data_IF_245388762285
#
_entry.id   IF_245388762285
#
_cell.length_a   1.000
_cell.length_b   1.000
_cell.length_c   1.000
_cell.angle_alpha   90.00
_cell.angle_beta   90.00
_cell.angle_gamma   90.00
#
_symmetry.space_group_name_H-M   'P 1'
#
loop_
_entity.id
_entity.type
_entity.pdbx_description
1 polymer ?
#
# COMPACT_ATOMS: atom_id res chain seq x y z
N UNK A 1 8.95 14.08 37.12
CA UNK A 1 8.04 14.10 36.31
C UNK A 1 8.42 12.99 35.09
N UNK A 2 9.35 11.71 34.99
CA UNK A 2 9.44 10.91 34.19
C UNK A 2 8.79 9.47 35.26
N UNK A 3 8.11 9.74 36.14
CA UNK A 3 7.64 8.41 37.06
C UNK A 3 6.22 8.84 36.77
N UNK A 4 5.87 9.90 36.81
CA UNK A 4 4.50 10.73 36.84
C UNK A 4 3.77 10.00 35.34
N UNK A 5 5.24 10.45 34.09
CA UNK A 5 4.79 10.03 32.93
C UNK A 5 4.99 8.76 32.27
N UNK A 6 5.41 7.76 32.98
CA UNK A 6 5.89 6.29 33.10
C UNK A 6 3.97 5.79 33.91
N UNK A 7 3.64 6.18 35.04
CA UNK A 7 2.21 5.86 35.48
C UNK A 7 1.25 5.88 34.67
N UNK A 8 1.13 7.71 34.12
CA UNK A 8 0.02 7.69 33.11
C UNK A 8 0.09 6.87 31.89
N UNK A 9 1.76 6.87 31.26
CA UNK A 9 1.55 5.98 30.33
C UNK A 9 0.56 4.40 30.30
N UNK A 10 1.18 3.81 31.25
CA UNK A 10 0.95 2.42 31.65
C UNK A 10 -0.61 2.23 32.02
N UNK A 11 -1.80 3.86 32.31
CA UNK A 11 -2.47 4.05 33.03
C UNK A 11 -3.55 4.22 31.66
N UNK A 12 -3.15 5.00 30.32
CA UNK A 12 -3.56 4.63 29.42
C UNK A 12 -3.57 3.58 28.36
N UNK A 13 -2.67 2.70 28.43
CA UNK A 13 -2.10 1.48 27.55
C UNK A 13 -3.11 0.45 28.57
N UNK A 14 -3.21 0.54 29.46
CA UNK A 14 -4.67 -0.03 30.18
C UNK A 14 -5.93 -0.09 29.55
N UNK A 15 -6.16 1.18 29.25
CA UNK A 15 -7.65 1.33 28.57
C UNK A 15 -7.52 0.44 27.17
N UNK A 16 -6.45 0.52 26.36
CA UNK A 16 -6.49 0.19 24.58
C UNK A 16 -7.66 -0.83 24.67
N UNK A 17 -7.46 -1.58 24.98
CA UNK A 17 -8.23 -2.76 24.71
C UNK A 17 -10.00 -2.62 24.69
N UNK A 18 -10.49 -1.69 25.70
CA UNK A 18 -11.81 -0.98 25.73
C UNK A 18 -12.19 -0.24 24.62
N UNK A 19 -11.08 1.40 24.26
CA UNK A 19 -11.04 1.86 23.17
C UNK A 19 -10.95 0.87 21.84
N UNK A 20 -10.29 -0.06 21.99
CA UNK A 20 -10.57 -1.31 20.14
C UNK A 20 -11.86 -2.13 20.43
N UNK A 21 -12.47 -2.61 21.15
CA UNK A 21 -13.68 -2.83 21.83
C UNK A 21 -14.82 -1.65 21.24
N UNK A 22 -14.45 -0.74 21.43
CA UNK A 22 -15.80 0.28 21.77
C UNK A 22 -15.41 0.61 19.76
N UNK A 23 -14.81 1.19 19.32
CA UNK A 23 -14.19 1.48 18.04
C UNK A 23 -14.65 0.10 16.91
N UNK A 24 -14.22 -0.97 17.68
CA UNK A 24 -14.46 -2.14 16.07
C UNK A 24 -15.37 -2.57 16.41
N UNK A 25 -16.91 -2.05 17.15
CA UNK A 25 -18.11 -2.43 16.87
C UNK A 25 -18.58 -1.27 15.76
N UNK A 26 -18.30 -0.61 15.29
CA UNK A 26 -18.59 0.51 14.03
C UNK A 26 -18.01 -0.02 12.60
N UNK A 27 -18.49 0.04 11.72
CA UNK A 27 -17.90 -0.24 10.48
C UNK A 27 -17.40 1.13 9.32
N UNK A 28 -16.18 0.25 9.25
CA UNK A 28 -15.79 1.55 8.26
C UNK A 28 -16.76 1.92 6.91
N UNK A 29 -16.59 3.36 6.93
CA UNK A 29 -17.16 3.75 6.43
C UNK A 29 -16.59 4.19 4.65
N UNK A 30 -17.14 3.42 3.64
CA UNK A 30 -16.25 3.45 2.49
C UNK A 30 -16.68 4.91 1.89
N UNK A 31 -15.52 5.39 1.16
CA UNK A 31 -15.40 6.73 0.52
C UNK A 31 -15.39 6.24 -0.98
N UNK A 32 -16.35 6.96 -2.10
CA UNK A 32 -15.76 6.83 -3.30
C UNK A 32 -14.60 7.77 -4.31
N UNK A 33 -14.04 7.59 -5.08
CA UNK A 33 -13.55 8.81 -5.77
C UNK A 33 -13.91 9.95 -6.02
N UNK A 34 -14.99 10.09 -6.51
CA UNK A 34 -15.94 11.16 -6.65
C UNK A 34 -16.17 12.00 -5.04
N UNK A 35 -16.70 11.05 -4.20
CA UNK A 35 -16.97 11.86 -2.97
C UNK A 35 -15.18 12.77 -2.58
N UNK A 36 -14.30 11.75 -2.56
CA UNK A 36 -12.84 12.43 -2.46
C UNK A 36 -12.45 14.01 -3.25
N UNK A 37 -12.82 13.60 -4.68
CA UNK A 37 -12.86 15.16 -5.86
C UNK A 37 -14.14 16.04 -5.19
N UNK A 38 -15.16 15.91 -5.38
CA UNK A 38 -15.72 16.84 -5.02
C UNK A 38 -15.71 17.36 -3.41
N UNK A 39 -15.28 16.68 -2.59
CA UNK A 39 -14.31 17.30 -1.11
C UNK A 39 -13.46 18.56 -1.62
N UNK A 40 -12.19 17.78 -2.33
CA UNK A 40 -11.43 18.67 -2.50
C UNK A 40 -11.22 19.65 -3.59
N UNK A 41 -12.15 20.01 -4.30
CA UNK A 41 -12.49 20.89 -5.42
C UNK A 41 -12.94 21.50 -5.14
N UNK A 42 -13.79 21.89 -4.26
CA UNK A 42 -14.92 23.35 -4.17
C UNK A 42 -15.39 23.19 -2.84
N UNK A 43 -15.42 22.20 -2.17
CA UNK A 43 -15.12 22.35 -0.54
C UNK A 43 -14.24 21.80 0.62
N UNK A 44 -13.58 22.46 0.06
CA UNK A 44 -12.13 21.79 0.87
C UNK A 44 -11.82 22.69 2.50
N UNK A 45 -12.79 21.61 3.48
CA UNK A 45 -13.21 22.24 4.86
C UNK A 45 -12.33 21.29 5.73
N UNK A 46 -11.41 21.71 6.56
CA UNK A 46 -10.46 21.38 6.93
C UNK A 46 -11.14 20.80 8.30
N UNK A 47 -12.28 21.76 8.30
CA UNK A 47 -12.64 21.22 10.50
C UNK A 47 -13.57 19.87 9.69
N UNK A 48 -14.07 19.75 8.52
CA UNK A 48 -15.27 18.83 8.46
C UNK A 48 -14.12 17.44 8.02
N UNK A 49 -12.99 17.96 7.29
CA UNK A 49 -11.96 16.43 7.36
C UNK A 49 -11.34 16.24 8.64
N UNK A 50 -11.41 16.87 9.55
CA UNK A 50 -10.52 16.76 10.91
C UNK A 50 -11.79 15.50 11.10
N UNK A 51 -13.09 16.38 11.52
CA UNK A 51 -14.39 15.59 12.38
C UNK A 51 -14.58 14.20 12.20
N UNK A 52 -14.57 14.27 10.42
CA UNK A 52 -14.44 12.78 9.86
C UNK A 52 -13.27 12.08 10.39
N UNK A 53 -12.24 12.10 10.59
CA UNK A 53 -10.52 11.44 10.07
C UNK A 53 -10.65 11.10 11.75
N UNK A 54 -11.11 11.73 12.60
CA UNK A 54 -10.96 11.60 14.44
C UNK A 54 -11.77 10.48 14.64
N UNK A 55 -12.98 10.20 14.11
CA UNK A 55 -13.34 9.16 14.21
C UNK A 55 -13.48 7.89 13.11
N UNK A 56 -13.06 8.40 12.06
CA UNK A 56 -13.34 7.33 10.94
C UNK A 56 -11.77 5.83 11.27
N UNK A 57 -10.53 7.12 11.56
CA UNK A 57 -9.48 6.50 11.78
C UNK A 57 -9.10 5.52 13.05
N UNK A 58 -9.67 5.66 14.12
CA UNK A 58 -9.71 4.95 15.00
C UNK A 58 -10.90 3.78 14.92
N UNK A 59 -11.93 3.65 14.10
CA UNK A 59 -12.47 2.68 13.60
C UNK A 59 -11.83 1.44 12.75
N UNK A 60 -11.32 2.09 11.44
CA UNK A 60 -10.44 1.49 11.01
C UNK A 60 -9.34 0.71 11.60
N UNK A 61 -8.47 1.58 12.85
CA UNK A 61 -7.78 1.01 13.46
C UNK A 61 -8.14 -0.10 14.48
N UNK A 62 -9.38 -0.40 15.03
CA UNK A 62 -9.38 -1.31 15.78
C UNK A 62 -10.37 -2.28 15.24
N UNK A 63 -10.58 -2.11 13.89
CA UNK A 63 -11.44 -3.18 13.33
C UNK A 63 -9.97 -4.07 12.82
N UNK A 64 -8.89 -3.70 12.19
CA UNK A 64 -8.48 -4.31 11.77
C UNK A 64 -7.31 -4.98 12.98
N UNK A 65 -6.94 -4.15 14.26
CA UNK A 65 -6.59 -4.76 15.53
C UNK A 65 -7.35 -5.89 15.99
N UNK A 66 -8.46 -6.26 15.97
CA UNK A 66 -9.10 -6.89 16.43
C UNK A 66 -8.83 -8.17 15.37
N UNK A 67 -8.81 -7.92 14.06
CA UNK A 67 -8.11 -9.21 13.10
C UNK A 67 -6.78 -9.67 13.43
N UNK A 68 -6.19 -8.66 14.29
CA UNK A 68 -4.62 -9.01 14.08
C UNK A 68 -4.65 -10.13 15.51
N UNK A 69 -5.44 -10.01 16.14
CA UNK A 69 -5.55 -10.62 17.63
C UNK A 69 -6.61 -12.14 17.84
N UNK A 70 -6.73 -12.33 15.86
CA UNK A 70 -7.23 -13.44 16.19
C UNK A 70 -6.28 -14.55 15.07
N UNK A 71 -5.40 -13.84 14.32
CA UNK A 71 -4.39 -14.62 14.64
C UNK A 71 -4.03 -16.09 15.34
N UNK A 72 -3.12 -16.73 15.03
CA UNK A 72 -2.75 -18.33 15.66
C UNK A 72 -1.62 -17.79 16.62
N UNK A 73 -1.98 -17.96 17.87
CA UNK A 73 -1.27 -17.39 19.35
C UNK A 73 0.67 -17.55 18.74
N UNK A 74 1.33 -18.53 18.34
CA UNK A 74 2.22 -19.05 17.75
C UNK A 74 2.80 -17.21 16.63
N UNK A 75 2.16 -17.06 15.96
CA UNK A 75 1.84 -15.84 15.12
C UNK A 75 1.92 -14.45 15.55
N UNK A 76 1.24 -14.36 16.78
CA UNK A 76 1.26 -13.44 17.70
C UNK A 76 2.32 -13.04 18.32
N UNK A 77 3.30 -14.47 18.87
CA UNK A 77 4.33 -14.07 19.33
C UNK A 77 5.57 -13.81 18.59
N UNK A 78 5.21 -13.66 17.24
CA UNK A 78 6.88 -13.69 16.51
C UNK A 78 7.04 -11.59 16.83
N UNK A 79 8.22 -11.12 17.11
CA UNK A 79 8.86 -10.12 17.47
C UNK A 79 8.00 -9.43 16.52
N UNK A 80 8.06 -9.81 15.46
CA UNK A 80 7.68 -8.46 13.99
C UNK A 80 6.32 -8.06 14.18
N UNK A 81 5.27 -9.46 14.31
CA UNK A 81 3.71 -8.86 14.54
C UNK A 81 3.72 -8.22 15.55
N UNK A 82 4.43 -8.59 16.79
CA UNK A 82 4.56 -7.56 17.98
C UNK A 82 5.08 -6.15 17.79
N UNK A 83 5.74 -5.87 16.94
CA UNK A 83 6.22 -4.67 16.28
C UNK A 83 5.14 -4.08 16.05
N UNK A 84 4.55 -4.30 14.99
CA UNK A 84 2.96 -3.86 14.03
C UNK A 84 2.38 -3.92 14.99
N UNK A 85 1.73 -4.71 16.00
CA UNK A 85 0.97 -4.28 17.20
C UNK A 85 1.16 -3.16 17.75
N UNK A 86 2.41 -3.14 18.23
CA UNK A 86 2.72 -1.84 18.93
C UNK A 86 2.22 -0.65 18.19
N UNK A 87 3.15 -0.42 16.85
CA UNK A 87 2.74 0.98 16.26
C UNK A 87 1.36 1.32 15.69
N UNK A 88 -0.02 -0.34 15.87
CA UNK A 88 -1.40 0.06 15.83
C UNK A 88 -2.04 1.00 17.03
N UNK A 89 -1.24 0.35 18.40
CA UNK A 89 -2.13 1.13 19.48
C UNK A 89 -1.33 2.15 19.88
N UNK A 90 0.14 2.30 19.24
CA UNK A 90 0.25 4.05 19.87
C UNK A 90 -0.52 4.74 18.58
N UNK A 91 -0.90 4.15 17.60
CA UNK A 91 -1.14 5.55 16.44
C UNK A 91 -3.10 5.47 16.73
N UNK A 92 -3.46 4.03 17.24
CA UNK A 92 -4.61 5.13 17.76
C UNK A 92 -4.82 5.49 19.12
N UNK A 93 -3.88 5.53 20.11
CA UNK A 93 -3.88 6.03 21.46
C UNK A 93 -3.88 8.03 20.80
N UNK A 94 -3.03 8.03 20.05
CA UNK A 94 -2.43 9.44 19.49
C UNK A 94 -3.75 9.97 18.59
N UNK A 95 -4.51 9.62 18.04
CA UNK A 95 -5.69 9.51 17.53
C UNK A 95 -6.64 9.87 18.67
N UNK A 96 -6.52 9.15 19.59
CA UNK A 96 -8.42 9.26 20.60
C UNK A 96 -7.98 11.02 21.42
N UNK A 97 -6.71 11.53 21.54
CA UNK A 97 -6.23 12.77 22.10
C UNK A 97 -6.69 13.90 21.57
N UNK A 98 -7.62 13.46 20.02
CA UNK A 98 -8.81 14.41 19.41
C UNK A 98 -9.72 14.26 19.42
N UNK A 99 -10.44 13.22 20.25
CA UNK A 99 -11.72 12.73 20.52
C UNK A 99 -12.65 14.03 20.32
N UNK A 100 -11.88 14.79 21.66
CA UNK A 100 -13.06 15.67 22.55
C UNK A 100 -12.45 17.43 22.17
N UNK A 101 -11.40 17.10 21.29
CA UNK A 101 -11.12 18.58 20.81
C UNK A 101 -12.14 19.21 19.74
N UNK A 102 -12.50 20.93 20.29
CA UNK A 102 -12.84 21.38 19.45
C UNK A 102 -12.58 21.94 17.92
N UNK A 103 -12.40 21.78 16.96
CA UNK A 103 -12.49 21.95 15.42
C UNK A 103 -12.29 23.48 15.25
N UNK A 104 -12.75 25.00 16.19
CA UNK A 104 -12.72 25.66 16.27
C UNK A 104 -10.93 26.70 16.26
N UNK A 105 -10.50 25.18 16.35
CA UNK A 105 -9.29 25.63 16.84
C UNK A 105 -8.01 25.55 16.12
N UNK A 106 -7.49 26.82 15.82
CA UNK A 106 -6.53 26.03 14.30
C UNK A 106 -5.18 25.35 15.11
N UNK A 107 -4.79 25.80 15.99
CA UNK A 107 -3.57 25.06 16.36
C UNK A 107 -4.01 23.46 16.65
N UNK A 108 -5.17 23.27 17.08
CA UNK A 108 -5.40 22.10 17.10
C UNK A 108 -5.10 20.88 15.65
N UNK A 109 -5.47 22.01 14.93
CA UNK A 109 -6.00 20.92 13.34
C UNK A 109 -4.28 21.20 12.64
N UNK A 110 -3.68 22.16 13.02
CA UNK A 110 -1.88 21.79 13.04
C UNK A 110 -1.59 20.80 13.67
N UNK A 111 -1.67 20.45 14.64
CA UNK A 111 -1.19 19.41 15.83
C UNK A 111 -1.97 17.69 15.31
N UNK A 112 -3.01 18.09 14.71
CA UNK A 112 -3.54 16.52 13.71
C UNK A 112 -3.02 16.19 12.15
N UNK A 113 -2.38 17.39 11.76
CA UNK A 113 -1.44 17.14 10.52
C UNK A 113 -0.36 16.86 11.05
N UNK A 114 0.38 17.16 11.56
CA UNK A 114 1.84 16.71 12.37
C UNK A 114 2.02 14.80 12.88
N UNK A 115 0.62 15.05 13.69
CA UNK A 115 0.30 13.72 14.08
C UNK A 115 -0.06 12.40 12.84
N UNK A 116 -0.68 12.79 12.19
CA UNK A 116 -1.25 12.09 10.85
C UNK A 116 0.16 11.64 10.20
N UNK A 117 0.68 13.03 10.05
CA UNK A 117 2.17 12.56 9.32
C UNK A 117 3.04 11.41 9.99
N UNK A 118 3.38 11.71 11.49
CA UNK A 118 3.91 10.98 12.39
C UNK A 118 3.29 9.45 12.42
N UNK A 119 1.91 9.50 11.94
CA UNK A 119 1.42 7.69 12.03
C UNK A 119 1.74 7.21 10.63
N UNK A 120 1.91 8.05 9.60
CA UNK A 120 1.96 7.83 8.29
C UNK A 120 3.82 7.33 8.13
N UNK A 121 4.49 8.00 8.75
CA UNK A 121 6.07 7.96 8.96
C UNK A 121 6.00 6.22 9.72
N UNK A 122 5.54 6.27 11.12
CA UNK A 122 5.74 5.02 11.49
C UNK A 122 5.39 3.89 10.90
N UNK A 123 4.43 3.93 10.24
CA UNK A 123 3.70 3.23 9.34
C UNK A 123 4.26 2.58 8.11
N UNK A 124 5.29 2.86 7.54
CA UNK A 124 6.28 3.15 6.71
C UNK A 124 6.30 1.68 6.03
N UNK A 125 7.18 0.80 7.50
CA UNK A 125 7.58 -0.36 7.25
C UNK A 125 6.74 -1.54 7.46
N UNK A 126 5.74 -1.12 7.55
CA UNK A 126 4.58 -2.39 7.88
C UNK A 126 4.44 -3.68 7.40
N UNK A 127 4.20 -2.74 5.82
CA UNK A 127 4.43 -4.38 4.95
C UNK A 127 6.20 -5.27 5.19
N UNK A 128 7.30 -5.16 5.16
CA UNK A 128 8.17 -5.74 5.43
C UNK A 128 8.16 -6.19 6.32
N UNK A 129 8.10 -5.68 7.58
CA UNK A 129 7.71 -5.59 8.91
C UNK A 129 6.86 -7.27 8.68
N UNK A 130 5.44 -7.04 8.69
CA UNK A 130 4.73 -7.94 8.87
C UNK A 130 5.00 -9.20 8.10
N UNK A 131 5.51 -9.06 6.87
CA UNK A 131 6.15 -10.00 6.03
C UNK A 131 6.94 -10.87 6.74
N UNK A 132 8.16 -10.06 7.72
CA UNK A 132 8.95 -11.00 8.34
C UNK A 132 8.57 -11.86 9.82
N UNK A 133 7.04 -11.09 10.11
CA UNK A 133 6.94 -11.89 10.90
C UNK A 133 6.17 -13.29 10.53
N UNK A 134 5.31 -13.39 9.36
CA UNK A 134 5.18 -14.56 8.50
C UNK A 134 6.17 -15.75 8.22
N UNK A 135 7.56 -14.83 7.78
CA UNK A 135 8.82 -15.70 8.04
C UNK A 135 9.33 -16.49 9.65
N UNK A 136 9.22 -15.38 9.50
CA UNK A 136 9.64 -16.32 11.59
C UNK A 136 8.54 -17.17 11.93
N UNK A 137 7.35 -17.04 11.66
CA UNK A 137 6.18 -18.26 12.31
C UNK A 137 6.71 -19.66 10.57
N UNK A 138 6.99 -19.03 10.16
CA UNK A 138 7.17 -20.08 8.54
C UNK A 138 8.59 -21.10 9.21
N UNK A 139 9.37 -20.19 10.12
CA UNK A 139 10.95 -21.16 9.57
C UNK A 139 11.28 -21.42 11.05
N UNK A 140 9.83 -21.94 12.22
CA UNK A 140 10.00 -21.97 13.55
C UNK A 140 8.87 -23.56 13.24
N UNK A 141 7.65 -22.99 13.04
CA UNK A 141 6.49 -24.09 13.23
C UNK A 141 5.98 -24.52 11.68
N UNK A 142 6.96 -24.70 10.42
CA UNK A 142 6.62 -25.51 9.40
C UNK A 142 5.31 -24.46 8.54
N UNK A 143 4.25 -25.49 7.61
CA UNK A 143 3.47 -25.20 7.28
C UNK A 143 2.15 -25.72 7.31
N UNK A 144 1.40 -25.25 7.49
CA UNK A 144 -0.56 -25.92 7.98
C UNK A 144 -1.03 -25.48 6.57
N UNK A 145 -1.71 -25.96 5.82
CA UNK A 145 -3.11 -25.65 4.83
C UNK A 145 -3.69 -24.72 5.38
N UNK A 146 -4.45 -25.46 6.73
CA UNK A 146 -5.62 -23.99 7.15
C UNK A 146 -4.86 -22.99 7.42
N UNK A 147 -4.02 -23.03 8.53
CA UNK A 147 -3.29 -21.88 8.92
C UNK A 147 -2.81 -20.97 8.02
N UNK A 148 -2.23 -21.49 6.70
CA UNK A 148 -2.29 -20.36 5.68
C UNK A 148 -3.14 -20.16 5.03
N UNK A 149 -4.41 -20.86 4.76
CA UNK A 149 -5.66 -19.89 4.47
C UNK A 149 -5.95 -18.65 5.09
N UNK A 150 -6.14 -18.94 6.70
CA UNK A 150 -6.42 -18.04 7.63
C UNK A 150 -5.55 -16.95 7.87
N UNK A 151 -3.91 -17.12 7.31
CA UNK A 151 -2.96 -15.82 7.01
C UNK A 151 -3.18 -15.74 6.10
N UNK A 152 -3.67 -15.71 4.82
CA UNK A 152 -3.87 -15.30 3.39
C UNK A 152 -4.69 -14.89 3.54
N UNK A 153 -5.94 -14.78 4.56
CA UNK A 153 -7.50 -14.24 4.22
C UNK A 153 -7.06 -13.13 5.07
N UNK A 154 -6.52 -12.95 6.01
CA UNK A 154 -5.67 -11.57 7.23
C UNK A 154 -5.17 -10.79 6.60
N UNK A 155 -4.36 -11.28 6.06
CA UNK A 155 -3.58 -10.38 4.82
C UNK A 155 -3.97 -9.52 4.34
N UNK A 156 -4.88 -10.24 2.67
CA UNK A 156 -5.60 -9.76 2.06
C UNK A 156 -6.51 -8.31 2.84
N UNK A 157 -6.89 -8.45 4.03
CA UNK A 157 -7.89 -7.77 4.84
C UNK A 157 -6.98 -6.68 5.41
N UNK A 158 -5.70 -6.72 5.92
CA UNK A 158 -4.70 -6.15 6.62
C UNK A 158 -4.28 -4.87 5.90
N UNK A 159 -3.71 -5.47 4.70
CA UNK A 159 -3.25 -4.68 3.77
C UNK A 159 -4.24 -3.81 3.08
N UNK A 160 -5.43 -4.58 2.95
CA UNK A 160 -6.53 -3.46 2.32
C UNK A 160 -6.83 -2.36 3.13
N UNK A 161 -6.99 -2.92 4.72
CA UNK A 161 -7.38 -1.89 5.45
C UNK A 161 -6.06 -0.57 5.35
N UNK A 162 -4.90 -1.11 5.42
CA UNK A 162 -3.93 -0.28 6.05
C UNK A 162 -3.49 1.05 4.42
N UNK A 163 -3.79 -0.03 2.89
CA UNK A 163 -3.79 1.23 2.22
C UNK A 163 -5.35 2.05 2.03
N UNK A 164 -6.25 2.02 2.40
CA UNK A 164 -7.19 2.69 2.83
C UNK A 164 -6.89 3.75 3.68
N UNK A 165 -6.53 3.29 5.38
CA UNK A 165 -5.91 4.33 6.22
C UNK A 165 -4.73 5.63 5.51
N UNK A 166 -4.09 4.72 4.74
CA UNK A 166 -2.53 5.60 4.22
C UNK A 166 -3.26 6.37 2.98
N UNK A 167 -4.34 5.95 2.35
CA UNK A 167 -5.12 6.83 1.35
C UNK A 167 -6.25 8.09 2.17
N UNK A 168 -6.89 7.71 3.01
CA UNK A 168 -7.56 9.14 4.27
C UNK A 168 -6.40 9.96 4.87
N UNK A 169 -5.17 9.59 5.39
CA UNK A 169 -4.02 10.74 5.74
C UNK A 169 -3.48 11.09 4.48
N UNK A 170 -3.09 10.70 3.63
CA UNK A 170 -2.46 11.19 2.06
C UNK A 170 -3.27 12.77 1.83
N UNK A 171 -4.59 11.74 1.78
CA UNK A 171 -5.68 12.95 1.26
C UNK A 171 -5.98 14.29 2.12
N UNK A 172 -5.44 14.02 3.76
CA UNK A 172 -5.47 15.40 4.43
C UNK A 172 -4.59 16.00 4.26
N UNK A 173 -3.63 15.34 4.81
CA UNK A 173 -2.04 15.91 4.63
C UNK A 173 -1.54 16.92 3.15
N UNK A 174 -2.19 16.10 2.47
CA UNK A 174 -1.51 16.50 1.23
C UNK A 174 -2.58 18.13 0.64
N UNK A 175 -3.99 17.88 1.35
CA UNK A 175 -4.86 19.05 0.80
C UNK A 175 -4.53 20.38 2.46
N UNK A 176 -4.18 19.89 3.13
CA UNK A 176 -4.13 21.16 3.98
C UNK A 176 -2.98 21.14 5.25
N UNK A 177 -1.80 20.60 4.71
CA UNK A 177 -0.28 20.83 5.04
C UNK A 177 0.31 22.06 4.21
N UNK A 178 -0.01 22.96 4.89
CA UNK A 178 0.70 24.79 4.44
C UNK A 178 1.91 24.26 3.63
N UNK A 179 3.05 23.32 3.76
CA UNK A 179 4.42 22.72 3.74
C UNK A 179 4.55 22.50 2.96
N UNK A 180 2.95 21.88 1.59
CA UNK A 180 3.38 21.19 0.55
C UNK A 180 3.36 22.30 -0.71
N UNK A 181 4.49 22.46 -1.44
CA UNK A 181 3.92 23.32 -2.59
C UNK A 181 3.97 21.53 -3.40
N UNK A 182 3.16 22.08 -3.96
CA UNK A 182 2.19 20.64 -4.63
C UNK A 182 3.41 20.13 -5.92
N UNK A 183 3.61 18.94 -5.62
CA UNK A 183 4.96 18.44 -6.57
C UNK A 183 3.73 18.34 -8.32
N UNK A 184 2.83 18.09 -7.85
CA UNK A 184 1.58 18.46 -8.93
C UNK A 184 0.71 19.27 -8.25
N UNK A 185 0.70 20.99 -9.43
CA UNK A 185 -0.57 22.04 -8.87
C UNK A 185 -1.82 21.45 -9.36
N UNK A 186 -2.26 20.63 -10.38
CA UNK A 186 -3.28 20.03 -10.56
C UNK A 186 -4.08 18.74 -10.01
N UNK A 187 -3.27 17.76 -8.97
CA UNK A 187 -3.98 16.95 -8.30
C UNK A 187 -4.98 17.07 -7.16
N UNK A 188 -6.02 16.65 -6.54
CA UNK A 188 -6.50 17.04 -5.21
C UNK A 188 -6.01 15.73 -4.62
N UNK A 189 -5.18 16.66 -3.46
CA UNK A 189 -4.81 15.40 -2.58
C UNK A 189 -3.39 14.53 -3.73
N UNK A 190 -3.77 13.42 -3.38
CA UNK A 190 -3.25 12.50 -4.17
C UNK A 190 -3.52 11.73 -5.26
N UNK A 191 -5.16 12.43 -5.33
CA UNK A 191 -5.98 11.99 -6.96
C UNK A 191 -5.52 12.98 -7.61
N UNK A 192 -5.54 12.07 -9.35
CA UNK A 192 -5.17 12.97 -10.03
C UNK A 192 -6.39 13.36 -10.82
N UNK A 193 -7.24 14.01 -11.60
CA UNK A 193 -8.62 14.33 -12.06
C UNK A 193 -8.43 14.16 -13.76
N UNK A 194 -7.18 14.13 -14.17
CA UNK A 194 -6.70 14.09 -15.38
C UNK A 194 -4.96 12.83 -15.63
N UNK A 195 -5.20 12.29 -14.80
CA UNK A 195 -3.97 11.18 -14.62
C UNK A 195 -4.25 10.40 -16.09
N UNK A 196 -3.09 10.36 -17.11
CA UNK A 196 -2.40 9.95 -18.12
C UNK A 196 -1.92 8.35 -17.95
N UNK A 197 -2.60 7.66 -18.07
CA UNK A 197 -2.14 6.07 -18.13
C UNK A 197 -1.16 5.84 -18.63
N UNK A 198 -0.70 6.45 -19.78
CA UNK A 198 0.46 5.82 -20.93
C UNK A 198 1.94 6.58 -20.05
N UNK A 199 1.81 7.53 -19.57
CA UNK A 199 2.99 7.98 -18.56
C UNK A 199 3.25 7.33 -17.72
N UNK A 200 2.19 6.71 -16.59
CA UNK A 200 2.64 6.11 -15.35
C UNK A 200 2.77 5.21 -16.01
N UNK A 201 2.45 4.52 -17.12
CA UNK A 201 3.09 2.67 -17.36
C UNK A 201 4.22 2.96 -18.13
N UNK A 202 4.57 4.65 -18.54
CA UNK A 202 6.21 4.75 -18.95
C UNK A 202 7.10 4.45 -17.96
N UNK A 203 6.62 5.80 -16.54
CA UNK A 203 7.65 6.11 -15.60
C UNK A 203 7.55 4.81 -14.79
N UNK A 204 6.52 3.79 -14.36
CA UNK A 204 6.81 2.27 -13.75
C UNK A 204 7.93 1.55 -14.56
N UNK A 205 7.70 1.63 -16.16
CA UNK A 205 8.43 0.70 -16.83
C UNK A 205 10.19 1.50 -16.45
N UNK A 206 10.19 2.26 -17.05
CA UNK A 206 11.65 3.31 -16.68
C UNK A 206 12.25 2.82 -15.41
N UNK A 207 11.51 3.15 -14.36
CA UNK A 207 11.98 3.14 -12.87
C UNK A 207 12.16 1.27 -12.52
N UNK A 208 11.09 0.11 -13.04
CA UNK A 208 11.69 -1.32 -12.96
C UNK A 208 13.06 -1.61 -14.00
N UNK A 209 13.05 -0.68 -15.36
CA UNK A 209 14.04 -1.02 -16.18
C UNK A 209 15.58 -0.44 -15.40
N UNK A 210 15.88 0.51 -14.95
CA UNK A 210 16.58 0.97 -14.10
C UNK A 210 17.31 -0.19 -12.82
N UNK A 211 16.08 -0.95 -12.21
CA UNK A 211 16.50 -1.71 -11.23
C UNK A 211 16.70 -3.05 -12.06
N UNK A 212 16.44 -3.57 -13.28
CA UNK A 212 16.89 -4.54 -13.92
C UNK A 212 18.11 -4.36 -14.32
N UNK A 213 18.43 -3.36 -15.08
CA UNK A 213 19.58 -2.98 -15.74
C UNK A 213 20.75 -2.70 -14.38
N UNK A 214 20.41 -3.01 -12.97
CA UNK A 214 21.44 -2.56 -12.34
C UNK A 214 21.88 -3.89 -11.34
N UNK A 215 21.06 -5.64 -11.78
CA UNK A 215 21.16 -6.35 -11.31
C UNK A 215 21.53 -7.73 -12.65
N UNK A 216 20.90 -6.93 -13.61
CA UNK A 216 20.95 -7.97 -14.82
C UNK A 216 22.01 -7.66 -15.92
N UNK A 217 22.65 -6.15 -15.95
CA UNK A 217 23.26 -5.84 -16.49
C UNK A 217 22.25 -5.52 -18.22
N UNK A 218 21.17 -6.01 -17.98
CA UNK A 218 20.19 -5.70 -19.77
C UNK A 218 19.06 -5.63 -19.11
N UNK A 219 18.29 -5.33 -19.92
CA UNK A 219 16.28 -5.32 -19.68
C UNK A 219 15.88 -5.54 -21.03
N UNK A 220 14.65 -6.01 -21.15
CA UNK A 220 13.52 -5.99 -22.26
C UNK A 220 13.65 -4.61 -22.60
N UNK A 221 13.01 -4.28 -23.91
CA UNK A 221 12.50 -2.93 -24.32
C UNK A 221 10.72 -3.06 -24.04
N UNK A 222 10.44 -1.89 -24.22
CA UNK A 222 8.83 -1.70 -24.09
C UNK A 222 8.50 -1.40 -25.24
N UNK A 223 7.27 -2.20 -25.91
CA UNK A 223 6.17 -1.76 -26.55
C UNK A 223 4.82 -1.25 -26.15
N UNK A 224 4.71 -0.19 -26.50
CA UNK A 224 3.54 0.31 -25.77
C UNK A 224 2.12 0.53 -26.81
N UNK A 225 0.91 -0.14 -26.54
CA UNK A 225 -0.29 0.47 -27.56
C UNK A 225 -1.24 0.58 -27.00
N UNK A 226 -1.93 1.80 -27.15
CA UNK A 226 -3.24 2.31 -26.58
C UNK A 226 -4.37 2.12 -27.49
N UNK A 227 -5.48 1.97 -26.98
CA UNK A 227 -6.71 1.47 -27.39
C UNK A 227 -7.98 2.27 -26.93
N UNK A 228 -8.42 4.01 -27.13
CA UNK A 228 -9.47 4.40 -27.26
C UNK A 228 -10.24 4.56 -27.76
N UNK A 229 -11.55 3.36 -27.74
CA UNK A 229 -12.65 3.44 -27.82
C UNK A 229 -13.64 4.36 -28.26
N UNK A 230 -13.64 5.45 -27.33
CA UNK A 230 -14.15 6.63 -27.12
C UNK A 230 -13.41 7.80 -28.16
N UNK A 231 -12.15 7.64 -28.43
CA UNK A 231 -11.45 8.81 -28.96
C UNK A 231 -10.64 8.25 -29.31
N UNK A 232 -9.96 7.69 -30.68
CA UNK A 232 -9.14 7.39 -31.01
C UNK A 232 -7.72 8.05 -31.30
N UNK A 233 -8.27 9.30 -31.33
CA UNK A 233 -6.96 10.47 -31.27
C UNK A 233 -6.94 11.12 -29.61
N UNK A 234 -7.50 10.51 -28.70
CA UNK A 234 -6.88 11.26 -27.51
C UNK A 234 -6.34 10.10 -26.67
N UNK A 235 -5.21 10.93 -25.77
CA UNK A 235 -4.68 9.99 -24.78
C UNK A 235 -5.60 9.00 -23.87
N UNK A 236 -5.16 8.43 -23.44
CA UNK A 236 -6.55 7.33 -22.35
C UNK A 236 -5.87 8.20 -20.83
N UNK A 237 -7.01 9.27 -20.41
CA UNK A 237 -7.28 9.84 -18.64
C UNK A 237 -8.23 9.21 -18.11
N UNK A 238 -7.65 9.16 -17.21
CA UNK A 238 -8.60 8.99 -15.88
C UNK A 238 -8.58 9.27 -14.82
N UNK A 239 -9.79 9.53 -14.07
CA UNK A 239 -9.25 10.25 -12.43
C UNK A 239 -8.87 8.84 -11.59
N UNK A 240 -7.90 9.26 -10.91
CA UNK A 240 -7.13 7.87 -10.53
C UNK A 240 -5.88 8.60 -9.68
N UNK A 241 -5.56 7.54 -8.52
CA UNK A 241 -4.61 8.44 -7.64
C UNK A 241 -3.08 7.53 -8.58
N UNK A 242 -2.04 8.63 -9.33
CA UNK A 242 -1.22 7.88 -9.63
C UNK A 242 -0.48 7.02 -9.29
N UNK A 243 0.33 7.30 -8.03
CA UNK A 243 1.11 6.38 -7.06
C UNK A 243 0.71 5.01 -7.19
N UNK A 244 -0.50 4.81 -7.29
CA UNK A 244 -1.20 3.26 -6.85
C UNK A 244 -0.89 2.33 -8.14
N UNK A 245 -1.49 2.97 -9.58
CA UNK A 245 -1.21 2.73 -10.65
C UNK A 245 0.33 2.30 -11.02
N UNK A 246 1.29 3.61 -10.77
CA UNK A 246 2.49 3.00 -10.26
C UNK A 246 2.99 1.88 -9.65
N UNK A 247 2.02 2.05 -8.93
CA UNK A 247 2.96 0.85 -7.77
C UNK A 247 2.57 -0.65 -8.64
N UNK A 248 1.20 -0.78 -9.15
CA UNK A 248 0.88 -2.16 -9.58
C UNK A 248 2.15 -2.60 -10.83
N UNK A 249 1.85 -1.57 -11.73
CA UNK A 249 2.71 -1.58 -13.07
C UNK A 249 4.30 -1.86 -12.79
N UNK A 250 4.95 -0.88 -11.73
CA UNK A 250 6.28 -1.65 -11.24
C UNK A 250 6.27 -2.66 -10.97
N UNK A 251 5.71 -3.31 -10.26
CA UNK A 251 6.02 -5.03 -9.68
C UNK A 251 5.51 -5.64 -10.72
N UNK A 252 4.18 -5.50 -11.79
CA UNK A 252 4.12 -6.32 -12.74
C UNK A 252 5.54 -6.08 -14.05
N UNK A 253 5.84 -4.93 -13.90
CA UNK A 253 7.24 -4.47 -15.15
C UNK A 253 8.70 -5.38 -14.04
N UNK A 254 8.83 -5.60 -12.81
CA UNK A 254 9.96 -6.33 -12.62
C UNK A 254 9.64 -7.51 -12.78
N UNK A 255 8.84 -8.76 -12.78
CA UNK A 255 8.49 -9.60 -12.67
C UNK A 255 8.21 -10.03 -13.98
N UNK A 256 7.59 -9.32 -14.83
CA UNK A 256 7.86 -9.63 -16.37
C UNK A 256 9.48 -9.74 -17.31
N UNK A 257 10.10 -8.82 -16.71
CA UNK A 257 11.75 -8.37 -16.82
C UNK A 257 12.34 -9.58 -16.24
N UNK A 258 12.25 -9.87 -14.92
CA UNK A 258 12.73 -11.11 -14.66
C UNK A 258 12.78 -12.52 -15.53
N UNK A 259 11.63 -12.93 -15.42
CA UNK A 259 11.00 -14.28 -16.24
C UNK A 259 11.66 -13.99 -17.40
N UNK A 260 11.58 -12.85 -18.24
CA UNK A 260 11.83 -12.72 -19.74
C UNK A 260 13.56 -13.14 -19.72
N UNK A 261 14.68 -12.15 -18.97
CA UNK A 261 15.86 -12.46 -18.76
C UNK A 261 16.22 -14.07 -18.22
N UNK A 262 15.47 -14.41 -17.14
CA UNK A 262 16.07 -15.74 -16.62
C UNK A 262 15.79 -17.03 -18.00
N UNK A 263 14.47 -16.22 -18.63
CA UNK A 263 14.06 -17.04 -19.93
C UNK A 263 15.01 -17.55 -20.67
N UNK A 264 15.68 -15.93 -21.03
CA UNK A 264 16.76 -15.76 -22.54
C UNK A 264 18.29 -15.57 -22.21
N UNK A 265 18.52 -16.23 -20.76
CA UNK A 265 20.33 -16.25 -20.63
C UNK A 265 21.04 -16.52 -21.78
N UNK A 266 20.86 -17.03 -22.53
CA UNK A 266 21.81 -17.48 -23.77
C UNK A 266 21.68 -16.75 -25.06
N UNK A 267 20.56 -15.95 -25.13
CA UNK A 267 20.31 -15.14 -26.14
C UNK A 267 20.92 -13.88 -26.00
N UNK A 268 21.14 -12.84 -26.94
CA UNK A 268 21.65 -11.62 -27.29
C UNK A 268 20.46 -10.82 -27.22
N UNK A 269 19.65 -11.32 -27.62
CA UNK A 269 18.28 -10.46 -27.89
C UNK A 269 17.23 -10.57 -26.66
N UNK A 270 16.82 -9.69 -26.02
CA UNK A 270 15.22 -10.39 -25.15
C UNK A 270 14.26 -9.54 -26.02
N UNK A 271 13.30 -10.18 -25.98
CA UNK A 271 11.76 -10.48 -26.47
C UNK A 271 11.34 -8.79 -25.77
N UNK A 272 10.46 -8.10 -26.45
CA UNK A 272 10.06 -6.64 -25.74
C UNK A 272 8.97 -7.62 -24.86
N UNK A 273 8.87 -6.70 -23.98
CA UNK A 273 7.28 -6.26 -23.06
C UNK A 273 6.52 -5.70 -24.01
N UNK A 274 5.05 -6.07 -23.91
CA UNK A 274 3.97 -5.41 -24.80
C UNK A 274 3.05 -4.92 -23.77
N UNK A 275 2.75 -4.25 -24.14
CA UNK A 275 1.44 -3.30 -22.89
C UNK A 275 0.82 -3.03 -24.07
N UNK A 276 -0.31 -2.87 -23.78
CA UNK A 276 -1.94 -2.25 -24.22
C UNK A 276 -2.81 -2.10 -23.17
N UNK A 277 -2.97 -0.64 -23.51
CA UNK A 277 -3.65 0.38 -22.78
C UNK A 277 -5.09 0.42 -23.37
N UNK A 278 -6.33 -0.18 -23.28
CA UNK A 278 -7.69 -0.07 -23.90
C UNK A 278 -8.50 0.53 -23.12
N UNK A 279 -8.87 2.23 -22.87
CA UNK A 279 -10.42 2.19 -22.59
C UNK A 279 -11.82 2.26 -23.27
N UNK A 280 -12.54 1.42 -22.66
CA UNK A 280 -13.94 1.03 -23.24
C UNK A 280 -15.02 2.30 -22.52
N UNK A 281 -16.50 1.59 -22.45
CA UNK A 281 -17.55 2.59 -22.16
C UNK A 281 -17.42 2.18 -20.58
N UNK A 282 -17.04 1.08 -19.87
CA UNK A 282 -17.23 0.79 -18.48
C UNK A 282 -15.47 0.99 -17.77
N UNK A 283 -14.65 0.25 -18.61
CA UNK A 283 -13.38 -0.66 -18.39
C UNK A 283 -12.70 0.14 -19.15
N UNK A 284 -11.52 0.09 -17.93
CA UNK A 284 -9.75 0.57 -18.31
C UNK A 284 -9.38 -1.06 -18.20
N UNK A 285 -8.61 -0.85 -18.90
CA UNK A 285 -7.56 -2.37 -19.23
C UNK A 285 -6.64 -1.97 -19.62
N UNK A 286 -5.37 -2.37 -18.67
CA UNK A 286 -4.12 -2.28 -18.71
C UNK A 286 -3.69 -3.90 -19.00
N UNK A 287 -2.99 -4.47 -20.07
CA UNK A 287 -2.03 -5.89 -20.49
C UNK A 287 -0.89 -5.75 -20.27
N UNK A 288 -0.40 -6.50 -19.48
CA UNK A 288 1.18 -6.15 -19.58
C UNK A 288 1.26 -7.96 -20.19
N UNK A 289 2.13 -8.20 -20.96
CA UNK A 289 2.85 -9.52 -21.66
C UNK A 289 4.06 -9.52 -22.28
N UNK A 290 4.53 -10.31 -21.63
CA UNK A 290 6.07 -10.85 -21.46
C UNK A 290 6.07 -11.75 -22.26
N UNK A 291 7.55 -12.55 -22.62
CA UNK A 291 7.83 -13.70 -23.07
C UNK A 291 8.94 -14.89 -22.18
N UNK A 292 8.53 -14.42 -21.20
CA UNK A 292 9.25 -15.13 -19.98
C UNK A 292 9.23 -16.93 -19.65
N UNK A 293 8.62 -17.24 -20.34
CA UNK A 293 8.37 -18.50 -20.49
C UNK A 293 7.26 -19.61 -19.54
N UNK A 294 6.35 -18.17 -18.96
CA UNK A 294 5.09 -18.32 -18.59
C UNK A 294 5.33 -19.44 -17.09
N UNK A 295 4.17 -19.74 -16.82
CA UNK A 295 3.56 -20.74 -15.22
C UNK A 295 3.02 -21.69 -15.74
N UNK A 296 2.98 -22.54 -14.88
CA UNK A 296 2.11 -23.44 -15.07
C UNK A 296 0.92 -23.48 -14.40
N UNK A 297 -0.25 -23.95 -15.05
CA UNK A 297 -1.59 -23.58 -14.50
C UNK A 297 -1.92 -24.08 -13.40
N UNK A 298 -1.20 -25.02 -12.52
CA UNK A 298 -1.12 -25.10 -11.47
C UNK A 298 -0.69 -24.26 -9.88
N UNK A 299 0.52 -23.77 -10.54
CA UNK A 299 0.78 -22.51 -9.63
C UNK A 299 0.37 -21.31 -9.62
N UNK A 300 -0.47 -21.20 -10.78
CA UNK A 300 -1.28 -19.95 -10.67
C UNK A 300 -1.48 -18.96 -9.55
N UNK A 301 -2.57 -19.41 -9.02
CA UNK A 301 -3.11 -19.07 -7.42
C UNK A 301 -2.05 -19.28 -6.54
N UNK A 302 -1.05 -19.76 -6.54
CA UNK A 302 0.16 -19.64 -5.78
C UNK A 302 0.85 -18.63 -5.76
N UNK A 303 0.60 -17.98 -6.85
CA UNK A 303 1.35 -16.32 -6.98
C UNK A 303 0.99 -15.41 -6.41
N UNK A 304 -0.14 -15.29 -5.98
CA UNK A 304 -0.78 -14.45 -4.99
C UNK A 304 -0.69 -14.50 -3.56
N UNK A 305 -0.27 -15.71 -3.29
CA UNK A 305 0.03 -16.46 -1.62
C UNK A 305 0.95 -15.70 -1.64
N UNK A 306 0.42 -15.03 0.01
CA UNK A 306 1.46 -14.32 1.08
C UNK A 306 2.63 -15.09 1.01
N UNK A 307 2.41 -17.06 1.36
CA UNK A 307 3.19 -18.05 1.84
C UNK A 307 4.24 -17.85 0.60
N UNK A 308 3.82 -18.18 -0.50
CA UNK A 308 4.29 -18.33 -1.43
C UNK A 308 5.57 -17.16 -2.06
N UNK A 309 6.78 -17.32 -2.53
CA UNK A 309 8.00 -17.15 -3.19
C UNK A 309 8.22 -17.78 -4.19
N UNK A 310 8.48 -16.80 -5.25
CA UNK A 310 9.20 -17.59 -6.20
C UNK A 310 10.72 -16.87 -6.39
N UNK A 311 11.20 -16.31 -5.28
CA UNK A 311 12.48 -15.39 -5.17
C UNK A 311 13.08 -16.06 -3.91
N UNK A 312 13.97 -16.43 -3.76
CA UNK A 312 15.16 -16.54 -2.70
C UNK A 312 15.54 -15.67 -2.00
N UNK A 313 15.12 -15.72 -0.37
CA UNK A 313 15.16 -14.67 0.42
C UNK A 313 16.47 -13.65 0.50
N UNK A 314 16.92 -12.70 0.77
CA UNK A 314 18.03 -12.36 0.18
C UNK A 314 18.65 -11.83 1.07
N UNK A 315 20.10 -12.13 1.42
CA UNK A 315 21.09 -12.61 2.46
C UNK A 315 21.28 -10.93 2.93
N UNK A 316 21.19 -10.93 4.46
CA UNK A 316 21.19 -9.76 5.44
C UNK A 316 21.54 -8.90 5.04
N UNK A 317 22.93 -8.44 4.41
CA UNK A 317 23.47 -7.46 4.19
C UNK A 317 22.69 -6.30 3.01
N UNK A 318 21.61 -6.89 2.51
CA UNK A 318 21.05 -5.75 1.23
C UNK A 318 20.17 -5.03 2.02
N UNK A 319 19.81 -5.08 3.20
CA UNK A 319 18.54 -4.44 4.17
C UNK A 319 19.12 -3.17 4.09
N UNK A 320 20.52 -2.73 3.87
CA UNK A 320 20.86 -1.26 5.07
C UNK A 320 21.49 -0.62 3.85
N UNK A 321 21.34 -0.56 2.24
CA UNK A 321 22.29 0.12 1.44
C UNK A 321 20.52 0.58 0.58
N UNK A 322 19.95 1.48 1.71
CA UNK A 322 18.59 1.99 1.18
C UNK A 322 19.01 3.12 0.77
N UNK A 323 18.37 3.55 -0.47
CA UNK A 323 17.92 4.91 -0.69
C UNK A 323 16.31 4.77 -0.62
N UNK A 324 15.64 5.45 0.38
CA UNK A 324 14.56 5.49 0.96
C UNK A 324 13.33 5.79 -0.19
N UNK A 325 13.56 5.55 -1.48
CA UNK A 325 12.45 6.09 -2.89
C UNK A 325 12.80 4.89 -3.84
N UNK A 326 13.87 3.39 -3.45
CA UNK A 326 13.77 2.45 -4.54
C UNK A 326 13.05 1.40 -4.42
N UNK A 327 12.67 0.19 -4.73
CA UNK A 327 12.46 -0.98 -4.29
C UNK A 327 13.81 -1.69 -4.71
N UNK A 328 13.71 -2.92 -3.99
CA UNK A 328 14.44 -3.76 -4.67
C UNK A 328 13.89 -4.55 -5.81
N UNK A 329 14.61 -5.32 -6.80
CA UNK A 329 14.23 -6.43 -7.84
C UNK A 329 14.18 -7.54 -7.06
N UNK A 330 14.32 -7.96 -6.02
CA UNK A 330 14.27 -9.13 -5.00
C UNK A 330 13.24 -8.92 -3.67
N UNK A 331 11.86 -7.99 -4.63
CA UNK A 331 11.01 -7.68 -2.90
C UNK A 331 10.55 -9.11 -2.59
N UNK A 332 10.87 -8.89 -1.03
CA UNK A 332 10.31 -10.36 -0.04
C UNK A 332 9.41 -9.12 -0.09
N UNK A 333 8.52 -10.76 -0.18
CA UNK A 333 6.76 -10.91 -0.17
C UNK A 333 6.32 -9.37 0.39
N UNK A 334 5.01 -9.18 0.05
CA UNK A 334 3.94 -9.52 -1.25
C UNK A 334 4.08 -8.75 -2.47
N UNK A 335 4.89 -8.42 -3.26
CA UNK A 335 5.07 -7.68 -4.35
C UNK A 335 3.54 -8.01 -5.62
N UNK A 336 3.51 -9.26 -5.58
CA UNK A 336 1.69 -9.69 -6.40
C UNK A 336 0.56 -9.44 -5.76
N UNK A 337 0.74 -10.25 -4.87
CA UNK A 337 -0.54 -9.83 -4.18
C UNK A 337 -0.79 -8.19 -3.39
N UNK A 338 0.03 -7.63 -3.06
CA UNK A 338 0.23 -5.97 -3.37
C UNK A 338 -0.48 -5.23 -3.85
N UNK A 339 0.14 -5.77 -5.25
CA UNK A 339 -0.64 -4.88 -6.56
C UNK A 339 -2.26 -5.52 -6.72
N UNK A 340 -2.39 -6.84 -6.28
CA UNK A 340 -3.86 -7.12 -6.28
C UNK A 340 -4.37 -6.15 -6.14
N UNK A 341 -4.55 -5.97 -4.36
CA UNK A 341 -5.37 -5.15 -3.39
C UNK A 341 -5.29 -3.37 -3.86
N UNK A 342 -4.31 -2.97 -4.69
CA UNK A 342 -4.72 -1.82 -4.89
C UNK A 342 -5.36 -1.80 -6.14
N UNK A 343 -5.36 -2.68 -6.85
CA UNK A 343 -6.34 -2.85 -8.17
C UNK A 343 -8.37 -3.10 -7.27
N UNK A 344 -8.29 -4.21 -6.50
CA UNK A 344 -9.62 -3.88 -6.38
C UNK A 344 -9.92 -2.88 -5.04
N UNK A 345 -8.91 -2.24 -4.60
CA UNK A 345 -9.59 -1.31 -3.74
C UNK A 345 -10.82 -0.12 -4.02
N UNK A 346 -11.01 0.40 -5.52
CA UNK A 346 -11.84 0.90 -6.15
C UNK A 346 -12.95 0.64 -6.17
N UNK A 347 -12.66 -0.87 -6.37
CA UNK A 347 -14.28 -2.03 -6.67
C UNK A 347 -15.31 -1.99 -5.74
#
# INVERSE_FOLDING_TARGET
MKFVRFIMKNATLANVPKHVEHFAKFSPSPLSMKQFLDFGSTNACETTSFVFLRQELPVRLSNIMKEINLLPDRLLTTPSVQMVQSWYVQSLMEILEFLDKTPDNHSVLDEFVDTLVNIRNRHNDVVPTMAQGVIEYKSVFGQDPVTNQNIQYFLDRFYMSRISIRMLINQHTLVFDGATNPLHPNTIGSIDPHCDVTEVVRDAYQSAKLVCDQYYLSSPDLMLQEMNVNNRKQPISIVYVPSHLYHMLFELFKNAMRATIENHESSHRLPPIQVMVAIGGEDLSIKVSDRGGGVPFRKIENLFSYMYSTAPTPEKGWLWLRPAHLPTLRSVLPGKPAALLYGGLWH
#
